data_IF_598080016513
#
_entry.id   IF_598080016513
#
_cell.length_a   1.000
_cell.length_b   1.000
_cell.length_c   1.000
_cell.angle_alpha   90.00
_cell.angle_beta   90.00
_cell.angle_gamma   90.00
#
_symmetry.space_group_name_H-M   'P 1'
#
loop_
_entity.id
_entity.type
_entity.pdbx_description
1 polymer ?
#
# COMPACT_ATOMS: atom_id res chain seq x y z
N UNK A 1 14.88 -28.42 -15.08
CA UNK A 1 14.81 -29.18 -13.50
C UNK A 1 12.98 -29.04 -13.92
N UNK A 2 12.17 -30.06 -14.34
CA UNK A 2 10.56 -30.06 -14.03
C UNK A 2 10.16 -31.54 -13.91
N UNK A 3 10.93 -32.24 -13.22
CA UNK A 3 10.92 -33.58 -12.52
C UNK A 3 10.42 -33.49 -10.97
N UNK A 4 9.34 -33.99 -10.44
CA UNK A 4 8.71 -33.59 -9.17
C UNK A 4 9.12 -35.00 -8.53
N UNK A 5 9.79 -34.53 -6.95
CA UNK A 5 10.87 -35.69 -6.41
C UNK A 5 9.26 -36.76 -6.45
N UNK A 6 9.99 -38.07 -6.08
CA UNK A 6 9.24 -39.33 -5.83
C UNK A 6 8.31 -39.14 -4.18
N UNK A 7 7.37 -39.63 -4.63
CA UNK A 7 6.30 -39.55 -3.32
C UNK A 7 5.97 -38.10 -2.98
N UNK A 8 5.71 -37.04 -4.00
CA UNK A 8 4.94 -35.53 -4.30
C UNK A 8 4.16 -35.81 -5.03
N UNK A 9 2.95 -35.45 -4.37
CA UNK A 9 1.37 -35.45 -5.14
C UNK A 9 1.59 -34.14 -5.43
N UNK A 10 1.49 -33.70 -7.13
CA UNK A 10 0.60 -32.22 -7.00
C UNK A 10 -0.35 -32.20 -8.01
N UNK A 11 -1.21 -33.63 -7.84
CA UNK A 11 -2.32 -33.14 -8.58
C UNK A 11 -3.49 -32.80 -7.97
N UNK A 12 -3.47 -32.33 -6.55
CA UNK A 12 -4.51 -31.24 -5.93
C UNK A 12 -4.04 -29.87 -6.30
N UNK A 13 -2.88 -29.53 -6.29
CA UNK A 13 -2.30 -28.02 -6.30
C UNK A 13 -3.02 -27.22 -7.35
N UNK A 14 -4.03 -26.70 -7.19
CA UNK A 14 -4.49 -25.51 -7.66
C UNK A 14 -3.80 -24.14 -7.42
N UNK A 15 -3.74 -23.47 -8.73
CA UNK A 15 -2.70 -22.20 -8.52
C UNK A 15 -3.59 -21.03 -8.19
N UNK A 16 -4.01 -20.81 -7.20
CA UNK A 16 -4.80 -19.31 -6.87
C UNK A 16 -4.47 -18.28 -7.85
N UNK A 17 -5.35 -17.63 -7.88
CA UNK A 17 -5.01 -16.56 -9.00
C UNK A 17 -4.01 -15.43 -8.03
N UNK A 18 -3.76 -14.68 -9.00
CA UNK A 18 -3.20 -13.57 -8.11
C UNK A 18 -3.65 -12.68 -7.31
N UNK A 19 -3.22 -12.26 -6.60
CA UNK A 19 -3.81 -11.24 -5.41
C UNK A 19 -3.85 -9.63 -6.27
N UNK A 20 -4.70 -9.35 -5.86
CA UNK A 20 -4.61 -7.70 -6.13
C UNK A 20 -3.68 -7.08 -5.32
N UNK A 21 -3.08 -6.04 -6.52
CA UNK A 21 -1.88 -5.30 -5.73
C UNK A 21 -1.82 -3.64 -6.18
N UNK A 22 -1.39 -2.68 -5.66
CA UNK A 22 -1.42 -1.77 -5.85
C UNK A 22 0.66 -0.99 -5.22
N UNK A 23 0.78 0.29 -6.15
CA UNK A 23 2.05 0.54 -6.15
C UNK A 23 1.87 1.97 -5.99
N UNK A 24 2.38 2.85 -4.96
CA UNK A 24 2.73 4.45 -5.61
C UNK A 24 4.16 5.06 -6.02
N UNK A 25 4.79 5.54 -6.69
CA UNK A 25 5.58 5.69 -6.90
C UNK A 25 5.97 7.18 -6.75
N UNK A 26 6.15 7.72 -5.33
CA UNK A 26 6.18 9.25 -4.65
C UNK A 26 7.67 9.63 -5.65
N UNK A 27 7.57 11.18 -6.61
CA UNK A 27 8.50 11.70 -6.80
C UNK A 27 8.72 12.85 -6.51
N UNK A 28 10.20 13.62 -6.66
CA UNK A 28 10.16 14.99 -6.60
C UNK A 28 11.16 15.43 -8.06
N UNK A 29 11.06 16.52 -8.15
CA UNK A 29 12.38 17.46 -8.96
C UNK A 29 14.07 17.78 -7.78
N UNK A 30 15.10 16.46 -8.19
CA UNK A 30 16.20 17.13 -7.61
C UNK A 30 16.60 17.87 -8.37
N UNK A 31 17.96 18.12 -7.56
CA UNK A 31 19.34 18.70 -8.47
C UNK A 31 19.74 18.31 -9.63
N UNK A 32 19.63 17.02 -9.91
CA UNK A 32 20.01 16.29 -11.09
C UNK A 32 18.89 15.57 -11.95
N UNK A 33 17.90 16.04 -11.59
CA UNK A 33 16.54 15.62 -12.25
C UNK A 33 15.46 14.83 -11.40
N UNK A 34 14.16 14.18 -11.98
CA UNK A 34 13.61 13.22 -10.82
C UNK A 34 14.10 12.68 -10.10
N UNK A 35 13.50 12.52 -8.50
CA UNK A 35 13.84 11.68 -7.77
C UNK A 35 12.90 10.61 -7.09
N UNK A 36 13.11 9.58 -6.45
CA UNK A 36 12.20 8.67 -6.20
C UNK A 36 12.43 8.21 -4.70
N UNK A 37 11.38 8.19 -3.85
CA UNK A 37 10.97 7.53 -2.50
C UNK A 37 10.97 6.61 -2.46
N UNK A 38 12.29 5.76 -2.14
CA UNK A 38 11.93 3.67 -1.88
C UNK A 38 12.22 3.44 -0.19
N UNK A 39 11.34 2.45 -0.12
CA UNK A 39 11.30 1.91 1.30
C UNK A 39 12.29 1.06 1.48
N UNK A 40 13.16 0.65 2.51
CA UNK A 40 13.95 -0.29 2.49
C UNK A 40 13.52 -1.24 3.81
N UNK A 41 12.91 -2.63 2.58
CA UNK A 41 12.14 -3.61 3.98
C UNK A 41 12.45 -3.78 4.98
N UNK A 42 12.45 -3.89 6.20
CA UNK A 42 12.80 -4.99 7.22
C UNK A 42 13.46 -6.53 7.20
N UNK A 43 14.35 -6.70 7.56
CA UNK A 43 15.14 -7.84 7.30
C UNK A 43 14.57 -8.80 8.00
N UNK A 44 13.04 -8.79 8.81
CA UNK A 44 12.35 -9.57 9.62
C UNK A 44 11.40 -10.23 8.78
N UNK A 45 10.94 -9.18 7.74
CA UNK A 45 10.02 -9.55 6.43
C UNK A 45 10.21 -11.52 6.06
N UNK A 46 9.14 -11.69 5.73
CA UNK A 46 8.78 -13.05 5.66
C UNK A 46 9.36 -13.11 4.05
N UNK A 47 8.95 -12.03 2.81
CA UNK A 47 9.20 -11.99 1.66
C UNK A 47 10.02 -10.77 1.55
N UNK A 48 11.26 -10.74 0.45
CA UNK A 48 11.67 -10.06 0.41
C UNK A 48 12.91 -9.05 1.38
N UNK A 49 13.05 -9.68 2.38
CA UNK A 49 13.77 -8.79 3.19
C UNK A 49 15.21 -8.34 2.33
N UNK A 50 15.48 -6.87 3.13
CA UNK A 50 16.28 -5.80 2.74
C UNK A 50 16.21 -5.57 1.71
N UNK A 51 15.03 -5.53 1.01
CA UNK A 51 15.23 -5.05 -0.21
C UNK A 51 14.51 -3.83 -0.43
N UNK A 52 14.81 -2.30 -1.53
CA UNK A 52 14.22 -1.38 -1.93
C UNK A 52 13.15 -1.84 -2.72
N UNK A 53 12.19 -0.54 -2.10
CA UNK A 53 10.79 -1.37 -2.92
C UNK A 53 10.23 0.26 -2.70
N UNK A 54 9.50 0.52 -4.07
CA UNK A 54 8.39 1.12 -3.70
C UNK A 54 7.36 1.21 -2.85
N UNK A 55 6.73 1.99 -2.48
CA UNK A 55 5.03 1.91 -1.29
C UNK A 55 4.10 0.91 -1.96
N UNK A 56 3.18 0.21 -1.12
CA UNK A 56 2.46 -0.77 -1.79
C UNK A 56 2.24 -2.26 -1.30
N UNK A 57 0.76 -2.92 -1.15
CA UNK A 57 0.58 -3.98 -1.13
C UNK A 57 -0.05 -4.52 -1.34
N UNK A 58 -1.02 -5.23 -0.76
CA UNK A 58 -2.30 -6.38 -1.52
C UNK A 58 -3.40 -5.23 -0.99
N UNK A 59 -4.13 -5.47 -2.20
CA UNK A 59 -5.90 -4.74 -1.68
C UNK A 59 -6.67 -5.55 -1.05
N UNK A 60 -7.28 -4.95 -0.25
CA UNK A 60 -7.69 -5.43 1.38
C UNK A 60 -9.40 -4.90 1.17
N UNK A 61 -10.11 -5.02 2.10
CA UNK A 61 -11.49 -5.45 2.31
C UNK A 61 -12.14 -3.69 2.57
N UNK A 62 -11.02 -3.05 3.49
CA UNK A 62 -10.84 -1.74 4.01
C UNK A 62 -10.91 -0.92 2.89
N UNK A 63 -10.06 -1.43 1.88
CA UNK A 63 -9.89 -0.30 0.71
C UNK A 63 -11.49 -0.41 -0.27
N UNK A 64 -12.13 -1.29 0.02
CA UNK A 64 -13.55 -1.24 -0.62
C UNK A 64 -14.34 -0.70 -0.11
N UNK A 65 -14.16 -0.33 1.52
CA UNK A 65 -15.40 0.25 2.24
C UNK A 65 -14.94 1.97 2.08
N UNK A 66 -13.51 2.42 2.27
CA UNK A 66 -12.80 3.40 1.66
C UNK A 66 -14.03 3.90 0.69
N UNK A 67 -14.06 3.22 -0.68
CA UNK A 67 -14.62 3.72 -2.00
C UNK A 67 -16.12 4.01 -1.80
N UNK A 68 -17.02 3.31 -0.53
CA UNK A 68 -18.26 4.16 -0.26
C UNK A 68 -18.30 5.09 1.03
N UNK A 69 -17.35 5.56 2.05
CA UNK A 69 -16.90 6.17 2.73
C UNK A 69 -16.88 7.75 2.03
N UNK A 70 -15.53 7.74 0.87
CA UNK A 70 -15.26 8.67 -0.01
C UNK A 70 -15.62 9.15 -1.11
N UNK A 71 -16.52 9.96 -1.62
CA UNK A 71 -16.91 10.19 -3.20
C UNK A 71 -15.55 10.92 -4.02
N UNK A 72 -14.61 11.04 -3.29
CA UNK A 72 -13.44 11.26 -4.23
C UNK A 72 -12.78 10.19 -4.45
N UNK A 73 -12.48 8.79 -4.02
CA UNK A 73 -12.70 7.89 -4.28
C UNK A 73 -13.81 6.57 -5.60
N UNK A 74 -14.89 7.44 -5.57
CA UNK A 74 -15.56 6.86 -6.39
C UNK A 74 -14.63 7.62 -7.89
N UNK A 75 -13.92 6.65 -8.25
CA UNK A 75 -13.22 6.90 -9.66
C UNK A 75 -12.84 5.20 -10.25
N UNK A 76 -12.32 5.17 -11.45
CA UNK A 76 -11.76 4.23 -12.18
C UNK A 76 -10.67 3.59 -11.15
N UNK A 77 -10.56 2.12 -10.78
CA UNK A 77 -9.60 1.89 -9.98
C UNK A 77 -9.53 2.68 -8.38
N UNK A 78 -10.48 3.16 -7.91
CA UNK A 78 -10.65 3.60 -6.30
C UNK A 78 -10.45 2.72 -5.28
N UNK A 79 -10.53 1.39 -4.96
CA UNK A 79 -9.81 0.54 -4.86
C UNK A 79 -8.68 0.43 -4.59
N UNK A 80 -7.44 0.50 -5.37
CA UNK A 80 -6.42 1.04 -5.89
C UNK A 80 -5.82 2.03 -5.21
N UNK A 81 -6.85 3.06 -5.64
CA UNK A 81 -5.84 4.54 -4.57
C UNK A 81 -5.95 4.40 -3.32
N UNK A 82 -7.41 4.06 -2.68
CA UNK A 82 -7.12 3.33 -0.93
C UNK A 82 -6.91 2.54 -0.93
N UNK A 83 -6.17 1.95 -1.32
CA UNK A 83 -5.10 0.74 -1.10
C UNK A 83 -3.44 1.18 -1.44
N UNK A 84 -3.10 2.04 -2.14
CA UNK A 84 -1.59 2.70 -2.17
C UNK A 84 -1.85 4.03 -0.82
N UNK A 85 -2.98 4.66 -0.77
CA UNK A 85 -2.61 5.49 0.56
C UNK A 85 -2.81 4.91 1.74
N UNK A 86 -3.61 4.17 1.93
CA UNK A 86 -3.20 3.04 2.93
C UNK A 86 -2.10 2.53 3.20
N UNK A 87 -1.29 1.83 2.37
CA UNK A 87 -0.33 1.61 2.47
C UNK A 87 0.97 2.19 2.49
N UNK A 88 1.08 3.22 1.98
CA UNK A 88 2.25 4.74 2.00
C UNK A 88 2.10 5.10 3.63
N UNK A 89 0.96 5.49 4.55
CA UNK A 89 0.56 5.55 5.49
C UNK A 89 1.34 4.53 6.38
N UNK A 90 1.10 3.00 6.21
CA UNK A 90 1.65 1.88 6.72
C UNK A 90 3.26 2.18 7.12
N UNK A 91 3.85 2.36 5.56
CA UNK A 91 4.64 1.77 5.54
C UNK A 91 6.24 2.71 5.83
N UNK A 92 5.32 4.17 5.17
CA UNK A 92 6.25 5.40 5.24
C UNK A 92 5.78 6.35 6.53
N UNK A 93 4.90 6.41 7.23
CA UNK A 93 4.39 7.57 7.40
C UNK A 93 3.84 8.38 6.87
N UNK A 94 3.90 8.32 5.52
CA UNK A 94 3.29 9.42 4.79
C UNK A 94 1.99 9.94 3.99
N UNK A 95 1.05 10.42 3.43
CA UNK A 95 0.15 10.76 2.78
C UNK A 95 0.35 12.05 1.77
N UNK A 96 -0.02 11.52 0.37
CA UNK A 96 0.02 12.75 -0.43
C UNK A 96 -0.91 13.54 -0.19
N UNK A 97 -0.75 14.90 -0.24
CA UNK A 97 -1.55 16.11 -0.33
C UNK A 97 -1.78 17.06 -1.02
N UNK A 98 -2.36 17.27 -2.16
CA UNK A 98 -2.11 17.90 -3.41
C UNK A 98 -1.12 17.63 -4.08
N UNK A 99 -0.05 18.70 -3.87
CA UNK A 99 0.66 18.32 -5.00
C UNK A 99 2.52 18.62 -4.04
N UNK A 100 2.43 18.14 -2.79
CA UNK A 100 3.48 17.49 -1.86
C UNK A 100 2.88 16.31 -1.12
N UNK A 101 3.66 16.00 -0.56
CA UNK A 101 3.59 14.33 0.77
C UNK A 101 3.92 15.60 2.24
N UNK A 102 2.93 15.07 3.32
CA UNK A 102 2.82 15.21 4.42
C UNK A 102 3.06 14.02 5.44
N UNK A 103 3.88 14.52 6.85
CA UNK A 103 4.12 13.26 7.54
C UNK A 103 2.55 13.31 8.46
N UNK A 104 2.46 11.99 8.61
CA UNK A 104 1.22 11.75 9.44
C UNK A 104 1.67 11.36 10.87
N UNK A 105 0.59 11.53 11.76
CA UNK A 105 0.98 11.70 13.18
C UNK A 105 1.35 10.26 13.69
N UNK A 106 1.95 10.21 14.29
CA UNK A 106 2.67 8.74 14.62
C UNK A 106 1.85 7.59 15.37
N UNK A 107 0.61 8.41 16.30
CA UNK A 107 -0.30 7.65 17.01
C UNK A 107 -1.23 7.00 16.07
N UNK A 108 -1.83 7.87 15.20
CA UNK A 108 -2.45 6.95 14.01
C UNK A 108 -1.99 6.16 13.05
N UNK A 109 -0.62 6.60 12.60
CA UNK A 109 -0.09 5.46 12.22
C UNK A 109 0.68 3.90 12.85
N UNK A 110 0.91 3.88 14.18
CA UNK A 110 1.12 3.06 14.91
C UNK A 110 -0.36 2.26 15.08
N UNK A 111 -1.72 3.23 15.14
CA UNK A 111 -2.65 2.44 15.11
C UNK A 111 -2.97 1.57 13.73
N UNK A 112 -3.00 2.25 12.28
CA UNK A 112 -2.81 1.60 11.51
C UNK A 112 -2.21 0.35 11.26
N UNK A 113 -0.62 0.39 11.79
CA UNK A 113 0.25 -0.82 11.49
C UNK A 113 -0.17 -1.51 12.68
N UNK A 114 -0.67 -1.64 13.61
CA UNK A 114 -1.66 -2.72 14.30
C UNK A 114 -2.69 -2.64 14.00
N UNK A 115 -3.66 -2.19 13.37
CA UNK A 115 -4.69 -3.18 12.35
C UNK A 115 -4.89 -2.04 11.30
N UNK A 116 -5.11 -2.43 9.82
CA UNK A 116 -5.00 -1.73 9.03
C UNK A 116 -6.53 -1.39 8.65
N UNK A 117 -7.43 -2.14 9.45
CA UNK A 117 -8.61 -1.31 9.56
C UNK A 117 -8.86 -0.15 10.18
N UNK A 118 -7.85 0.06 11.38
CA UNK A 118 -8.01 1.74 11.83
C UNK A 118 -7.64 2.72 10.52
N UNK A 119 -6.83 2.37 9.64
CA UNK A 119 -6.85 3.42 8.62
C UNK A 119 -8.07 4.14 8.16
N UNK A 120 -9.28 3.64 8.09
CA UNK A 120 -10.78 4.12 7.64
C UNK A 120 -11.04 4.95 8.54
N UNK A 121 -11.18 4.79 9.88
CA UNK A 121 -11.50 5.51 10.73
C UNK A 121 -10.59 6.75 10.90
N UNK A 122 -9.33 6.66 10.84
CA UNK A 122 -8.54 7.71 10.89
C UNK A 122 -8.93 8.80 9.65
N UNK A 123 -9.21 7.89 8.40
CA UNK A 123 -9.84 8.96 7.47
C UNK A 123 -10.64 10.00 7.64
N UNK A 124 -11.80 9.12 7.73
CA UNK A 124 -12.82 9.76 8.29
C UNK A 124 -12.95 11.25 9.62
N UNK A 125 -12.10 10.49 10.28
CA UNK A 125 -12.12 11.59 11.30
C UNK A 125 -10.74 12.89 11.06
N UNK A 126 -10.22 12.79 9.15
CA UNK A 126 -9.34 13.61 9.30
C UNK A 126 -7.83 13.88 10.03
N UNK A 127 -7.86 12.39 10.76
CA UNK A 127 -6.38 12.47 10.88
C UNK A 127 -5.23 11.92 10.12
N UNK A 128 -5.75 11.57 8.78
CA UNK A 128 -4.89 11.14 7.48
C UNK A 128 -5.55 11.66 6.18
N UNK A 129 -5.20 12.16 5.22
CA UNK A 129 -5.65 13.07 4.27
C UNK A 129 -6.00 11.57 3.64
N UNK A 130 -7.48 11.52 3.05
CA UNK A 130 -7.62 11.45 1.53
C UNK A 130 -7.76 12.16 0.42
N UNK A 131 -6.65 12.19 0.08
CA UNK A 131 -6.38 13.20 -1.42
C UNK A 131 -6.00 12.11 -2.84
N UNK A 132 -6.40 12.48 -3.86
CA UNK A 132 -6.42 11.79 -5.14
C UNK A 132 -5.62 12.74 -5.84
N UNK A 133 -5.01 13.98 -5.51
CA UNK A 133 -4.81 15.11 -6.56
C UNK A 133 -3.46 14.18 -7.40
N UNK A 134 -2.84 14.77 -8.66
CA UNK A 134 -2.09 14.24 -9.10
C UNK A 134 -1.44 12.66 -8.76
N UNK A 135 -2.47 11.85 -8.81
CA UNK A 135 -2.41 10.07 -8.44
C UNK A 135 -3.36 9.96 -10.43
#
# INVERSE_FOLDING_TARGET
MSEVPEGVDLSGFVRKPPRPTATMTLTRDGPNGPEVLLGLRSETMAAFPGYWAFTGGGVSRVDAAAVDSFSVLDVEHGKFIACILRETCEELGVAPNGDHVISIDESARFDVIKDKANWLPHAEDCNIPVNIDNI
#
